data_IF_479710467458
#
_entry.id   IF_479710467458
#
_cell.length_a   1.000
_cell.length_b   1.000
_cell.length_c   1.000
_cell.angle_alpha   90.00
_cell.angle_beta   90.00
_cell.angle_gamma   90.00
#
_symmetry.space_group_name_H-M   'P 1'
#
loop_
_entity.id
_entity.type
_entity.pdbx_description
1 polymer ?
#
# COMPACT_ATOMS: atom_id res chain seq x y z
N UNK A 1 21.17 22.52 5.44
CA UNK A 1 21.11 20.97 5.02
C UNK A 1 19.92 20.34 5.85
N UNK A 2 18.87 21.17 6.25
CA UNK A 2 17.71 21.03 6.85
C UNK A 2 16.44 20.01 6.15
N UNK A 3 15.94 20.67 5.37
CA UNK A 3 15.35 20.40 4.37
C UNK A 3 15.56 18.61 4.02
N UNK A 4 16.79 18.03 3.69
CA UNK A 4 16.93 17.00 3.28
C UNK A 4 16.38 15.90 4.11
N UNK A 5 16.91 16.06 5.67
CA UNK A 5 16.42 15.81 7.01
C UNK A 5 15.23 15.75 7.26
N UNK A 6 13.92 16.29 7.07
CA UNK A 6 12.71 16.84 7.42
C UNK A 6 11.70 15.55 6.61
N UNK A 7 12.98 15.72 4.98
CA UNK A 7 12.04 15.16 3.75
C UNK A 7 12.39 13.28 4.55
N UNK A 8 13.78 13.18 4.97
CA UNK A 8 13.71 11.52 4.90
C UNK A 8 13.16 11.05 6.09
N UNK A 9 13.13 11.74 7.13
CA UNK A 9 12.12 11.62 8.50
C UNK A 9 10.67 11.16 7.97
N UNK A 10 10.03 12.30 7.03
CA UNK A 10 8.73 11.90 7.05
C UNK A 10 8.42 11.11 5.89
N UNK A 11 8.96 10.97 5.08
CA UNK A 11 9.38 10.30 3.77
C UNK A 11 9.65 8.55 4.17
N UNK A 12 10.64 8.40 5.30
CA UNK A 12 10.90 6.98 5.99
C UNK A 12 9.12 6.43 6.55
N UNK A 13 8.44 7.19 7.32
CA UNK A 13 7.60 7.28 7.96
C UNK A 13 6.47 6.56 6.59
N UNK A 14 6.14 7.19 5.89
CA UNK A 14 4.75 7.36 5.04
C UNK A 14 5.25 5.75 3.71
N UNK A 15 6.60 5.96 3.64
CA UNK A 15 6.73 5.04 2.36
C UNK A 15 6.51 3.42 2.82
N UNK A 16 5.54 2.66 1.88
CA UNK A 16 5.46 1.45 1.92
C UNK A 16 5.96 0.57 0.97
N UNK A 17 6.64 -0.90 2.22
CA UNK A 17 7.19 -1.63 1.52
C UNK A 17 6.43 -2.36 0.15
N UNK A 18 6.96 -2.72 -0.85
CA UNK A 18 6.22 -3.56 -1.73
C UNK A 18 5.93 -4.91 -1.65
N UNK A 19 7.21 -5.60 -1.24
CA UNK A 19 7.83 -6.99 -0.77
C UNK A 19 6.46 -7.12 0.53
N UNK A 20 6.33 -6.32 1.56
CA UNK A 20 5.65 -6.85 2.09
C UNK A 20 4.10 -6.77 1.68
N UNK A 21 3.82 -5.92 1.31
CA UNK A 21 2.59 -5.81 0.22
C UNK A 21 1.97 -7.09 -0.39
N UNK A 22 3.00 -7.28 -0.74
CA UNK A 22 3.23 -8.80 -2.04
C UNK A 22 3.02 -10.42 -1.34
N UNK A 23 3.54 -10.16 -0.13
CA UNK A 23 3.58 -11.25 0.53
C UNK A 23 2.44 -11.57 1.47
N UNK A 24 1.38 -10.09 1.80
CA UNK A 24 0.52 -10.10 2.67
C UNK A 24 -0.43 -10.55 1.36
N UNK A 25 -0.42 -10.06 0.22
CA UNK A 25 -1.48 -10.45 -0.40
C UNK A 25 -1.28 -12.36 -1.15
N UNK A 26 -0.02 -12.56 -0.71
CA UNK A 26 -0.01 -13.97 -1.56
C UNK A 26 -0.29 -14.98 -0.03
N UNK A 27 -0.09 -14.87 0.94
CA UNK A 27 -0.58 -15.80 1.96
C UNK A 27 -1.72 -15.43 2.58
N UNK A 28 -2.30 -14.13 2.18
CA UNK A 28 -3.40 -13.70 3.23
C UNK A 28 -4.24 -12.70 2.29
N UNK A 29 -4.54 -12.80 0.75
CA UNK A 29 -5.34 -12.46 -0.19
C UNK A 29 -6.34 -12.96 0.00
N UNK A 30 -6.88 -13.81 0.10
CA UNK A 30 -8.00 -14.79 0.34
C UNK A 30 -8.66 -13.78 1.91
N UNK A 31 -8.20 -13.65 2.71
CA UNK A 31 -9.20 -12.24 3.92
C UNK A 31 -9.26 -10.65 3.56
N UNK A 32 -8.27 -11.02 2.40
CA UNK A 32 -7.98 -9.12 2.57
C UNK A 32 -7.30 -8.21 2.97
N UNK A 33 -5.82 -8.58 3.56
CA UNK A 33 -5.23 -8.21 4.61
C UNK A 33 -4.11 -7.41 4.10
N UNK A 34 -3.82 -7.71 2.32
CA UNK A 34 -2.87 -6.27 1.82
C UNK A 34 -3.54 -5.21 1.44
N UNK A 35 -5.41 -4.72 1.61
CA UNK A 35 -5.76 -3.79 1.71
C UNK A 35 -5.78 -2.78 3.12
N UNK A 36 -5.29 -4.06 4.42
CA UNK A 36 -5.89 -3.39 5.64
C UNK A 36 -4.27 -2.33 5.61
N UNK A 37 -3.36 -3.27 5.05
CA UNK A 37 -2.05 -2.75 4.75
C UNK A 37 -1.73 -1.52 4.17
N UNK A 38 -2.38 -1.42 3.13
CA UNK A 38 -2.85 -0.25 2.18
C UNK A 38 -3.85 0.89 2.46
N UNK A 39 -4.20 0.90 3.73
CA UNK A 39 -5.24 1.95 4.39
C UNK A 39 -5.95 1.94 3.67
N UNK A 40 -6.95 0.56 2.94
CA UNK A 40 -7.54 0.58 2.83
C UNK A 40 -8.84 -0.60 2.87
N UNK A 41 -9.17 -0.43 4.63
CA UNK A 41 -10.33 -0.73 5.46
C UNK A 41 -11.34 -1.38 4.59
N UNK A 42 -12.38 -0.46 4.03
CA UNK A 42 -13.64 -1.00 3.55
C UNK A 42 -13.19 -1.70 2.63
N UNK A 43 -12.58 -2.06 1.54
CA UNK A 43 -12.15 -3.11 0.58
C UNK A 43 -11.45 -4.22 1.48
N UNK A 44 -10.64 -3.91 2.79
CA UNK A 44 -10.47 -5.50 3.38
C UNK A 44 -11.57 -6.43 4.16
N UNK A 45 -12.80 -5.16 4.50
CA UNK A 45 -13.94 -5.83 5.21
C UNK A 45 -14.77 -6.84 4.04
N UNK A 46 -14.97 -5.78 2.94
CA UNK A 46 -15.60 -6.56 1.96
C UNK A 46 -14.96 -8.02 1.54
N UNK A 47 -13.30 -7.99 1.31
CA UNK A 47 -12.67 -9.51 1.40
C UNK A 47 -13.11 -10.22 2.11
N UNK A 48 -12.87 -9.57 3.67
CA UNK A 48 -13.41 -10.71 4.53
C UNK A 48 -14.38 -11.46 4.81
N UNK A 49 -15.82 -10.20 4.59
CA UNK A 49 -17.35 -10.75 4.28
C UNK A 49 -17.03 -12.49 3.12
N UNK A 50 -16.34 -11.87 1.97
CA UNK A 50 -17.13 -12.87 1.23
C UNK A 50 -15.52 -14.14 0.70
N UNK A 51 -14.72 -14.25 1.98
CA UNK A 51 -13.46 -15.04 1.85
C UNK A 51 -14.07 -16.40 1.82
N UNK A 52 -15.03 -16.80 2.21
CA UNK A 52 -16.03 -18.25 1.90
C UNK A 52 -16.44 -18.70 0.82
N UNK A 53 -16.75 -17.84 -0.13
CA UNK A 53 -16.55 -17.49 -1.63
C UNK A 53 -15.89 -18.28 -2.75
N UNK A 54 -14.34 -17.94 -2.00
CA UNK A 54 -13.09 -18.10 -2.89
C UNK A 54 -12.74 -16.62 -3.59
N UNK A 55 -13.89 -16.01 -4.22
CA UNK A 55 -13.99 -14.99 -5.09
C UNK A 55 -12.60 -14.30 -4.68
N UNK A 56 -12.23 -13.79 -3.62
CA UNK A 56 -11.28 -13.17 -2.86
C UNK A 56 -10.03 -13.62 -3.50
N UNK A 57 -9.88 -14.72 -3.43
CA UNK A 57 -8.48 -15.36 -3.56
C UNK A 57 -7.95 -15.49 -5.39
N UNK A 58 -9.12 -15.45 -6.22
CA UNK A 58 -8.99 -15.28 -7.57
C UNK A 58 -8.89 -14.06 -7.97
N UNK A 59 -9.38 -12.64 -7.32
CA UNK A 59 -9.00 -11.48 -7.49
C UNK A 59 -7.92 -11.08 -6.92
N UNK A 60 -7.29 -12.10 -5.82
CA UNK A 60 -6.15 -11.58 -5.45
C UNK A 60 -5.03 -11.90 -6.35
N UNK A 61 -4.85 -12.93 -6.64
CA UNK A 61 -4.27 -13.25 -7.77
C UNK A 61 -3.35 -12.10 -8.65
N UNK A 62 -4.78 -11.83 -9.36
CA UNK A 62 -4.95 -10.62 -10.68
C UNK A 62 -4.18 -9.31 -9.82
N UNK A 63 -4.75 -8.84 -8.42
CA UNK A 63 -4.38 -8.25 -8.00
C UNK A 63 -2.76 -7.93 -7.72
N UNK A 64 -1.90 -8.85 -7.08
CA UNK A 64 -0.84 -9.09 -7.05
C UNK A 64 0.00 -8.66 -8.11
N UNK A 65 -0.45 -9.26 -9.26
CA UNK A 65 0.71 -8.25 -10.43
C UNK A 65 0.28 -6.75 -10.69
N UNK A 66 -0.57 -6.29 -10.47
CA UNK A 66 -1.37 -4.85 -10.31
C UNK A 66 -0.55 -4.36 -9.16
N UNK A 67 -0.22 -4.84 -7.68
CA UNK A 67 0.12 -4.37 -6.59
C UNK A 67 1.77 -3.38 -6.40
N UNK A 68 2.34 -4.59 -7.35
CA UNK A 68 3.85 -4.36 -7.59
C UNK A 68 3.75 -2.30 -8.09
N UNK A 69 2.77 -2.11 -9.44
CA UNK A 69 3.04 -0.83 -9.68
C UNK A 69 2.41 -0.07 -8.29
N UNK A 70 0.98 -0.10 -8.09
CA UNK A 70 0.47 0.33 -7.03
C UNK A 70 1.56 0.92 -6.08
N UNK A 71 1.98 -0.06 -5.33
CA UNK A 71 2.76 0.51 -4.78
C UNK A 71 3.97 1.69 -4.72
N UNK A 72 4.22 1.26 -5.86
CA UNK A 72 5.37 2.26 -6.73
C UNK A 72 4.63 3.57 -6.39
N UNK A 73 3.52 3.58 -7.44
CA UNK A 73 2.95 5.19 -7.38
C UNK A 73 2.14 5.90 -6.42
N UNK A 74 1.90 4.90 -4.82
CA UNK A 74 1.34 5.34 -3.99
C UNK A 74 2.88 6.06 -2.93
N UNK A 75 4.09 5.67 -3.46
CA UNK A 75 5.05 6.33 -2.50
C UNK A 75 5.57 7.27 -3.45
N UNK A 76 5.92 7.27 -4.61
CA UNK A 76 5.57 8.42 -5.47
C UNK A 76 5.12 9.90 -5.42
N UNK A 77 3.99 9.39 -5.15
CA UNK A 77 2.80 10.22 -4.55
C UNK A 77 3.25 11.27 -3.08
N UNK A 78 3.09 10.30 -2.27
CA UNK A 78 3.82 10.53 -1.43
C UNK A 78 5.65 11.21 -1.09
N UNK A 79 6.05 10.47 -2.19
CA UNK A 79 7.27 11.52 -2.08
C UNK A 79 7.24 13.11 -2.65
N UNK A 80 6.19 13.04 -3.81
CA UNK A 80 5.71 14.66 -4.34
C UNK A 80 4.87 15.73 -3.20
N UNK A 81 3.90 14.57 -2.36
CA UNK A 81 3.12 15.63 -1.26
C UNK A 81 4.21 15.70 -0.07
N UNK A 82 5.68 15.12 -0.32
CA UNK A 82 5.93 15.90 1.00
C UNK A 82 7.46 16.70 0.67
N UNK A 83 7.72 16.72 -0.49
CA UNK A 83 8.81 17.33 -1.24
C UNK A 83 7.85 19.14 -1.59
N UNK A 84 6.44 18.44 -1.98
CA UNK A 84 5.56 20.09 -2.24
C UNK A 84 5.77 20.30 -0.57
N UNK A 85 5.21 20.09 0.16
CA UNK A 85 4.76 20.77 1.44
C UNK A 85 6.33 21.65 1.98
N UNK A 86 7.31 20.65 1.93
CA UNK A 86 8.87 21.29 2.58
C UNK A 86 8.88 22.43 1.64
N UNK A 87 8.94 22.47 0.50
CA UNK A 87 9.23 23.68 -0.37
C UNK A 87 8.27 24.76 -0.82
N UNK A 88 7.15 24.38 0.25
CA UNK A 88 6.58 25.94 0.17
C UNK A 88 6.52 26.49 1.68
N UNK A 89 7.18 25.79 2.24
CA UNK A 89 7.92 25.99 3.72
C UNK A 89 9.20 27.19 3.95
#
# INVERSE_FOLDING_TARGET
MDQKMIFQSEYGKVQKNSTTAILLCLFLGGLGAHHYYMNRVGLGIVYTLFCWTYIPLIISIVELFLLSGRVRRHNEKKAKEIAGKILSV
#
